data_IF_520572414226
#
_entry.id   IF_520572414226
#
_cell.length_a   1.000
_cell.length_b   1.000
_cell.length_c   1.000
_cell.angle_alpha   90.00
_cell.angle_beta   90.00
_cell.angle_gamma   90.00
#
_symmetry.space_group_name_H-M   'P 1'
#
loop_
_entity.id
_entity.type
_entity.pdbx_description
1 polymer ?
#
# COMPACT_ATOMS: atom_id res chain seq x y z
N UNK A 1 -3.74 -0.21 6.85
CA UNK A 1 -2.40 -0.61 6.17
C UNK A 1 -1.39 -1.34 7.04
N UNK A 2 -1.25 -0.98 8.28
CA UNK A 2 -1.01 -1.50 9.85
C UNK A 2 -1.24 -2.26 10.06
N UNK A 3 -2.39 -2.65 10.33
CA UNK A 3 -3.44 -3.87 10.67
C UNK A 3 -3.09 -4.72 9.66
N UNK A 4 -3.12 -4.41 8.08
CA UNK A 4 -3.03 -6.05 7.39
C UNK A 4 -1.89 -6.13 6.85
N UNK A 5 -0.80 -5.34 7.16
CA UNK A 5 0.41 -5.82 6.84
C UNK A 5 0.91 -6.61 8.27
N UNK A 6 0.49 -6.64 9.43
CA UNK A 6 0.35 -6.94 10.97
C UNK A 6 -0.28 -8.33 10.41
N UNK A 7 -1.64 -8.29 10.42
CA UNK A 7 -2.27 -9.80 10.32
C UNK A 7 -2.26 -10.34 9.49
N UNK A 8 -1.44 -10.09 7.82
CA UNK A 8 -2.07 -10.48 7.20
C UNK A 8 -0.54 -11.30 6.30
N UNK A 9 0.42 -10.36 7.05
CA UNK A 9 1.81 -10.74 6.37
C UNK A 9 2.87 -10.27 7.73
N UNK A 10 2.38 -10.57 8.72
CA UNK A 10 3.23 -10.90 9.94
C UNK A 10 4.14 -9.58 10.32
N UNK A 11 4.07 -8.20 9.67
CA UNK A 11 5.01 -7.46 9.91
C UNK A 11 4.31 -7.34 11.42
N UNK A 12 5.68 -6.94 12.30
CA UNK A 12 5.71 -6.48 13.69
C UNK A 12 5.60 -4.91 13.46
N UNK A 13 5.68 -4.23 12.50
CA UNK A 13 5.57 -2.84 12.42
C UNK A 13 5.23 -2.22 10.78
N UNK A 14 5.20 -1.09 11.03
CA UNK A 14 4.97 -0.84 9.05
C UNK A 14 4.93 0.63 9.54
N UNK A 15 5.64 1.89 8.83
CA UNK A 15 5.47 3.01 8.73
C UNK A 15 5.79 3.66 7.00
N UNK A 16 5.77 4.35 6.74
CA UNK A 16 5.66 5.42 5.52
C UNK A 16 6.63 6.52 5.63
N UNK A 17 7.78 6.59 5.01
CA UNK A 17 8.87 7.69 5.10
C UNK A 17 8.54 8.84 4.06
N UNK A 18 8.38 10.08 3.90
CA UNK A 18 8.22 10.71 3.23
C UNK A 18 10.09 11.51 2.89
N UNK A 19 10.19 11.52 1.64
CA UNK A 19 11.37 11.83 1.07
C UNK A 19 11.75 12.83 0.15
N UNK A 20 12.52 13.16 -0.10
CA UNK A 20 12.51 14.50 -1.20
C UNK A 20 12.06 14.52 -2.52
N UNK A 21 12.44 12.49 -2.91
CA UNK A 21 12.52 12.01 -4.33
C UNK A 21 10.30 10.75 -4.29
N UNK A 22 10.19 10.78 -2.91
CA UNK A 22 8.64 10.91 -3.17
C UNK A 22 8.03 9.81 -1.57
N UNK A 23 7.01 9.14 -1.67
CA UNK A 23 7.14 7.81 -0.48
C UNK A 23 7.71 6.89 -0.44
N UNK A 24 8.16 5.76 0.93
CA UNK A 24 8.83 4.74 0.98
C UNK A 24 7.54 3.90 2.09
N UNK A 25 7.21 2.82 1.99
CA UNK A 25 6.42 2.12 2.97
C UNK A 25 7.64 0.88 3.41
N UNK A 26 8.10 1.04 4.12
CA UNK A 26 9.28 0.14 5.78
C UNK A 26 7.87 -0.15 6.38
N UNK A 27 8.68 -1.65 6.42
CA UNK A 27 8.02 -2.58 7.04
C UNK A 27 9.26 -3.15 8.25
N UNK A 28 8.90 -3.53 9.53
CA UNK A 28 9.93 -4.65 10.15
C UNK A 28 9.45 -5.74 10.56
N UNK A 29 10.19 -7.09 10.03
CA UNK A 29 10.23 -8.21 10.27
C UNK A 29 10.93 -8.96 10.63
N UNK A 30 10.74 -9.85 11.39
CA UNK A 30 11.76 -10.88 12.32
C UNK A 30 13.37 -9.77 12.78
N UNK A 31 12.71 -8.43 13.20
CA UNK A 31 13.68 -7.66 13.81
C UNK A 31 14.58 -6.63 13.21
N UNK A 32 14.17 -7.03 11.65
CA UNK A 32 14.87 -6.03 10.51
C UNK A 32 13.87 -5.11 9.56
N UNK A 33 14.55 -3.71 9.51
CA UNK A 33 13.67 -3.33 8.49
C UNK A 33 13.81 -3.47 7.12
N UNK A 34 12.76 -3.58 6.26
CA UNK A 34 12.65 -4.10 5.11
C UNK A 34 11.81 -2.55 4.26
N UNK A 35 12.38 -2.22 3.13
CA UNK A 35 11.39 -0.78 2.45
C UNK A 35 10.61 -2.30 1.44
N UNK A 36 9.42 -2.41 0.84
CA UNK A 36 8.48 -2.92 0.42
C UNK A 36 7.92 -2.03 -0.74
N UNK A 37 8.37 -0.58 -1.16
CA UNK A 37 7.62 0.26 -2.16
C UNK A 37 8.20 1.67 -1.71
N UNK A 38 9.00 2.08 -2.86
CA UNK A 38 9.36 3.36 -2.97
C UNK A 38 8.73 4.47 -4.24
N UNK A 39 8.29 4.78 -4.56
CA UNK A 39 8.05 5.80 -5.76
C UNK A 39 7.42 7.04 -5.29
N UNK A 40 7.13 7.83 -6.55
CA UNK A 40 7.10 9.63 -6.44
C UNK A 40 5.73 9.22 -5.35
N UNK A 41 5.30 10.77 -4.84
CA UNK A 41 3.96 10.90 -3.72
C UNK A 41 2.57 10.30 -4.52
N UNK A 42 2.53 10.81 -6.08
CA UNK A 42 1.47 10.39 -6.54
C UNK A 42 0.83 8.86 -7.01
N UNK A 43 1.99 8.17 -7.01
CA UNK A 43 2.30 6.98 -7.98
C UNK A 43 1.96 5.84 -6.81
N UNK A 44 2.68 6.43 -5.46
CA UNK A 44 2.95 5.33 -4.22
C UNK A 44 1.45 5.56 -3.47
N UNK A 45 0.53 6.84 -3.38
CA UNK A 45 -0.61 6.74 -2.63
C UNK A 45 -1.54 6.51 -3.98
N UNK A 46 -1.91 6.62 -5.17
CA UNK A 46 -2.57 6.02 -5.98
C UNK A 46 -2.97 4.48 -5.88
N UNK A 47 -1.97 3.29 -5.44
CA UNK A 47 -1.75 2.53 -5.61
C UNK A 47 -2.98 1.85 -4.57
N UNK A 48 -3.07 2.92 -3.13
CA UNK A 48 -4.17 2.53 -1.98
C UNK A 48 -5.30 3.34 -2.03
N UNK A 49 -5.33 3.61 -3.35
CA UNK A 49 -6.95 4.28 -3.19
C UNK A 49 -7.97 3.81 -4.47
N UNK A 50 -8.69 3.86 -4.69
CA UNK A 50 -9.69 3.42 -5.77
C UNK A 50 -10.88 4.28 -6.13
N UNK A 51 -11.08 4.35 -7.24
CA UNK A 51 -12.10 6.21 -7.72
C UNK A 51 -13.68 5.12 -7.14
N UNK A 52 -14.43 5.57 -6.61
CA UNK A 52 -15.89 5.33 -6.35
C UNK A 52 -16.69 6.14 -6.62
N UNK A 53 -17.81 5.57 -7.93
CA UNK A 53 -18.82 6.49 -8.62
C UNK A 53 -19.61 6.71 -6.86
N UNK A 54 -20.46 7.56 -6.98
CA UNK A 54 -21.15 7.52 -5.66
C UNK A 54 -22.14 8.40 -6.88
N UNK A 55 -23.90 8.06 -6.79
CA UNK A 55 -24.78 8.48 -7.41
C UNK A 55 -25.41 10.13 -5.83
N UNK A 56 -24.87 11.21 -6.52
CA UNK A 56 -26.09 11.79 -6.01
C UNK A 56 -27.12 12.77 -6.73
N UNK A 57 -28.07 13.06 -5.79
CA UNK A 57 -29.18 13.69 -6.49
C UNK A 57 -28.89 15.23 -5.77
N UNK A 58 -28.26 16.34 -7.09
CA UNK A 58 -28.19 17.54 -6.69
C UNK A 58 -29.77 18.32 -7.46
N UNK A 59 -30.31 19.11 -6.50
CA UNK A 59 -31.37 19.74 -7.74
C UNK A 59 -32.80 18.83 -8.11
N UNK A 60 -32.60 17.87 -7.73
CA UNK A 60 -33.56 17.04 -8.40
C UNK A 60 -32.87 16.22 -9.86
N UNK A 61 -31.81 16.67 -9.97
CA UNK A 61 -31.27 15.79 -11.12
C UNK A 61 -30.14 14.37 -10.80
N UNK A 62 -29.80 13.18 -11.40
CA UNK A 62 -29.06 12.20 -10.49
C UNK A 62 -27.43 12.51 -11.35
N UNK A 63 -26.43 13.06 -10.51
CA UNK A 63 -25.04 13.37 -10.94
C UNK A 63 -23.95 12.26 -10.41
N UNK A 64 -23.11 11.72 -10.93
CA UNK A 64 -21.82 10.74 -10.53
C UNK A 64 -20.49 11.16 -9.94
N UNK A 65 -20.71 11.17 -8.78
CA UNK A 65 -18.95 11.88 -8.84
C UNK A 65 -18.42 10.85 -8.21
N UNK A 66 -17.25 10.96 -8.91
CA UNK A 66 -15.87 10.06 -8.67
C UNK A 66 -14.79 10.43 -7.70
N UNK A 67 -15.14 9.62 -6.27
CA UNK A 67 -14.48 10.18 -4.93
C UNK A 67 -13.15 8.97 -5.23
N UNK A 68 -12.37 9.20 -4.50
CA UNK A 68 -10.98 8.67 -3.95
C UNK A 68 -10.85 7.75 -2.89
N UNK A 69 -11.55 6.82 -2.66
CA UNK A 69 -11.38 5.96 -1.31
C UNK A 69 -10.45 5.14 -1.13
N UNK A 70 -9.74 4.99 0.09
CA UNK A 70 -8.74 4.06 0.28
C UNK A 70 -9.84 2.46 0.39
N UNK A 71 -8.51 1.54 -0.61
CA UNK A 71 -8.88 0.58 -0.38
C UNK A 71 -9.10 -0.27 0.81
N UNK A 72 -10.27 -1.20 0.87
CA UNK A 72 -10.54 -2.77 1.95
C UNK A 72 -9.46 -3.34 2.00
N UNK A 73 -9.45 -3.77 3.36
CA UNK A 73 -8.71 -4.94 3.93
C UNK A 73 -7.71 -6.00 2.62
N UNK A 74 -9.09 -6.35 1.59
CA UNK A 74 -8.53 -7.40 1.00
C UNK A 74 -7.99 -6.97 -0.35
N UNK A 75 -8.10 -5.60 -0.73
CA UNK A 75 -8.10 -5.30 -1.96
C UNK A 75 -6.45 -4.43 -1.53
N UNK A 76 -6.33 -4.20 -0.53
CA UNK A 76 -4.89 -3.61 -0.05
C UNK A 76 -3.87 -4.77 0.30
N UNK A 77 -4.63 -5.94 0.93
CA UNK A 77 -3.40 -6.80 0.94
C UNK A 77 -2.96 -7.47 -0.51
N UNK A 78 -4.02 -7.71 -1.39
CA UNK A 78 -3.72 -7.88 -3.04
C UNK A 78 -2.34 -6.87 -3.49
N UNK A 79 -2.66 -5.63 -3.09
CA UNK A 79 -2.17 -4.66 -3.77
C UNK A 79 -0.34 -5.15 -3.22
N UNK A 80 -0.32 -5.19 -1.58
CA UNK A 80 0.51 -5.53 -1.01
C UNK A 80 0.82 -6.79 -1.45
N UNK A 81 0.84 -7.68 -1.77
CA UNK A 81 1.78 -9.22 -2.14
C UNK A 81 2.40 -9.20 -3.07
N UNK A 82 2.48 -8.75 -3.92
CA UNK A 82 3.58 -8.87 -4.74
C UNK A 82 5.16 -8.02 -4.20
N UNK A 83 4.96 -7.05 -3.96
CA UNK A 83 5.89 -6.14 -3.14
C UNK A 83 6.47 -6.73 -1.87
N UNK A 84 5.71 -7.51 -0.95
CA UNK A 84 5.80 -8.33 0.19
C UNK A 84 6.52 -9.66 -0.54
N UNK A 85 6.25 -10.37 -1.44
CA UNK A 85 6.46 -11.51 -1.75
C UNK A 85 8.43 -11.44 -2.60
N UNK A 86 8.06 -10.11 -3.22
CA UNK A 86 9.91 -9.44 -3.75
C UNK A 86 10.61 -8.97 -3.05
N UNK A 87 10.46 -8.66 -1.60
CA UNK A 87 11.23 -8.29 -0.67
C UNK A 87 11.87 -8.84 0.52
N UNK A 88 10.63 -10.07 0.74
CA UNK A 88 10.58 -10.74 2.15
C UNK A 88 10.26 -11.95 1.67
N UNK A 89 10.06 -12.39 0.79
CA UNK A 89 10.07 -14.04 0.26
C UNK A 89 8.60 -14.80 1.00
N UNK A 90 8.12 -15.88 0.50
CA UNK A 90 6.99 -16.22 0.59
C UNK A 90 6.82 -16.71 2.07
N UNK A 91 8.40 -16.94 2.84
CA UNK A 91 8.06 -16.81 4.44
C UNK A 91 9.41 -16.49 4.77
N UNK A 92 9.60 -15.06 4.96
CA UNK A 92 10.62 -14.24 5.88
C UNK A 92 11.60 -14.24 5.62
N UNK A 93 12.35 -14.55 4.51
CA UNK A 93 13.10 -15.73 4.70
C UNK A 93 14.11 -15.13 3.45
N UNK A 94 15.17 -14.19 3.49
CA UNK A 94 16.42 -14.23 3.05
C UNK A 94 16.09 -12.93 1.51
N UNK A 95 16.66 -12.06 1.90
CA UNK A 95 17.49 -10.77 0.67
C UNK A 95 17.31 -10.97 -0.86
N UNK A 96 16.82 -10.16 -1.20
CA UNK A 96 16.63 -10.01 -3.00
C UNK A 96 18.22 -9.27 -2.97
N UNK A 97 19.21 -9.38 -3.59
CA UNK A 97 20.03 -8.09 -4.00
C UNK A 97 19.79 -7.19 -4.71
N UNK A 98 19.98 -5.79 -4.07
CA UNK A 98 19.66 -4.83 -5.26
C UNK A 98 20.78 -4.59 -5.93
N UNK A 99 20.18 -5.16 -7.90
CA UNK A 99 20.74 -4.48 -8.63
C UNK A 99 21.19 -2.90 -8.68
N UNK A 100 22.59 -2.45 -8.95
CA UNK A 100 23.27 -1.39 -9.53
C UNK A 100 22.95 -0.33 -9.66
#
# INVERSE_FOLDING_TARGET
MRDVLRRDFGAQDAWIVRTAAGCRLDVRVAGRAVSLLEDTEDRFWARFYAPVERERLHLGERHVEIEQWRLKATELAAVLRPYWEACVGPRGGGVAPREA
#
